data_IF_395083830820
#
_entry.id   IF_395083830820
#
_cell.length_a   1.000
_cell.length_b   1.000
_cell.length_c   1.000
_cell.angle_alpha   90.00
_cell.angle_beta   90.00
_cell.angle_gamma   90.00
#
_symmetry.space_group_name_H-M   'P 1'
#
loop_
_entity.id
_entity.type
_entity.pdbx_description
1 polymer ?
#
# COMPACT_ATOMS: atom_id res chain seq x y z
N UNK A 1 5.75 -5.23 -63.15
CA UNK A 1 6.86 -5.64 -62.47
C UNK A 1 7.74 -4.71 -62.08
N UNK A 2 8.47 -4.93 -60.51
CA UNK A 2 8.18 -6.31 -59.44
C UNK A 2 8.54 -5.45 -58.26
N UNK A 3 8.24 -6.38 -56.97
CA UNK A 3 8.20 -6.38 -55.54
C UNK A 3 9.65 -6.16 -55.40
N UNK A 4 10.25 -5.37 -54.55
CA UNK A 4 11.21 -5.62 -53.55
C UNK A 4 10.76 -4.89 -52.14
N UNK A 5 11.43 -6.16 -50.79
CA UNK A 5 10.46 -5.68 -49.89
C UNK A 5 11.46 -6.16 -48.99
N UNK A 6 11.01 -5.97 -47.56
CA UNK A 6 12.22 -5.82 -46.12
C UNK A 6 12.92 -5.08 -45.94
N UNK A 7 13.22 -4.46 -44.86
CA UNK A 7 12.99 -5.32 -43.34
C UNK A 7 12.94 -4.46 -42.37
N UNK A 8 12.63 -4.57 -41.65
CA UNK A 8 12.07 -4.04 -39.79
C UNK A 8 13.42 -3.95 -39.29
N UNK A 9 13.73 -2.87 -38.26
CA UNK A 9 14.46 -3.03 -37.13
C UNK A 9 13.05 -3.29 -35.57
N UNK A 10 13.01 -3.75 -35.35
CA UNK A 10 12.41 -3.58 -34.03
C UNK A 10 13.13 -3.91 -32.87
N UNK A 11 13.56 -2.67 -32.01
CA UNK A 11 14.79 -2.60 -31.31
C UNK A 11 13.29 -3.21 -29.60
N UNK A 12 14.08 -4.35 -29.08
CA UNK A 12 13.18 -5.12 -28.17
C UNK A 12 13.40 -4.07 -26.97
N UNK A 13 12.35 -4.03 -26.47
CA UNK A 13 12.18 -3.96 -24.69
C UNK A 13 12.46 -4.51 -24.03
N UNK A 14 13.66 -4.44 -22.87
CA UNK A 14 14.45 -5.16 -21.79
C UNK A 14 13.65 -5.25 -21.27
N UNK A 15 12.14 -6.00 -20.31
CA UNK A 15 11.85 -5.81 -19.13
C UNK A 15 12.78 -6.15 -18.59
N UNK A 16 13.29 -4.98 -17.90
CA UNK A 16 13.74 -4.73 -15.97
C UNK A 16 12.84 -5.35 -15.16
N UNK A 17 13.25 -6.15 -14.21
CA UNK A 17 12.91 -6.90 -13.72
C UNK A 17 12.69 -5.73 -12.16
N UNK A 18 11.39 -4.79 -11.83
CA UNK A 18 11.12 -3.91 -11.22
C UNK A 18 11.96 -4.46 -9.29
N UNK A 19 13.31 -4.25 -9.17
CA UNK A 19 13.74 -4.21 -8.30
C UNK A 19 12.92 -3.33 -7.06
N UNK A 20 12.83 -3.80 -5.98
CA UNK A 20 11.65 -2.95 -4.80
C UNK A 20 12.35 -1.63 -4.62
N UNK A 21 11.39 -0.78 -4.82
CA UNK A 21 11.79 1.03 -4.90
C UNK A 21 12.08 1.08 -3.63
N UNK A 22 12.86 2.45 -3.69
CA UNK A 22 13.55 3.01 -2.67
C UNK A 22 12.25 3.38 -1.42
N UNK A 23 12.69 2.81 -0.67
CA UNK A 23 11.45 3.04 0.76
C UNK A 23 11.48 4.58 0.79
N UNK A 24 10.24 3.96 0.93
CA UNK A 24 9.27 5.72 1.46
C UNK A 24 9.80 6.62 2.46
N UNK A 25 9.75 7.72 1.98
CA UNK A 25 10.06 8.91 2.94
C UNK A 25 8.82 9.83 2.91
N UNK A 26 8.96 11.07 3.76
CA UNK A 26 8.19 12.20 3.60
C UNK A 26 8.48 13.53 2.62
N UNK A 27 8.06 14.01 1.56
CA UNK A 27 8.36 14.85 0.61
C UNK A 27 9.12 15.88 1.73
N UNK A 28 10.54 16.86 1.38
CA UNK A 28 10.92 17.52 2.19
C UNK A 28 10.23 19.03 2.34
N UNK A 29 9.73 19.65 0.93
CA UNK A 29 9.49 21.01 0.97
C UNK A 29 8.07 20.93 0.58
N UNK A 30 7.32 19.71 0.49
CA UNK A 30 5.79 19.67 0.06
C UNK A 30 5.56 19.18 1.51
N UNK A 31 4.87 20.27 2.26
CA UNK A 31 4.57 19.76 4.13
C UNK A 31 3.80 21.06 4.10
N UNK A 32 2.69 20.32 5.18
CA UNK A 32 1.57 21.54 5.94
C UNK A 32 2.93 22.65 6.58
N UNK A 33 2.22 23.56 6.98
CA UNK A 33 3.24 24.78 7.59
C UNK A 33 3.65 24.27 9.22
N UNK A 34 2.91 23.64 9.82
CA UNK A 34 2.70 23.14 11.03
C UNK A 34 3.85 21.69 11.16
N UNK A 35 4.04 21.08 10.15
CA UNK A 35 4.87 20.45 10.00
C UNK A 35 6.19 20.28 10.03
N UNK A 36 6.83 19.43 10.99
CA UNK A 36 8.11 18.92 11.32
C UNK A 36 8.30 17.99 10.82
N UNK A 37 9.73 17.52 9.97
CA UNK A 37 9.94 16.21 9.73
C UNK A 37 11.23 15.78 10.27
N UNK A 38 11.17 15.03 10.53
CA UNK A 38 12.72 13.87 11.10
C UNK A 38 13.89 13.99 10.11
N UNK A 39 14.92 13.70 10.60
CA UNK A 39 16.23 13.71 10.00
C UNK A 39 16.04 12.88 8.86
N UNK A 40 16.08 11.71 8.72
CA UNK A 40 15.67 11.12 7.72
C UNK A 40 14.61 11.11 7.00
N UNK A 41 13.88 11.86 7.13
CA UNK A 41 12.60 12.02 6.13
C UNK A 41 11.56 10.87 6.58
N UNK A 42 11.29 10.25 7.40
CA UNK A 42 10.34 8.83 7.77
C UNK A 42 9.59 9.61 8.58
N UNK A 43 10.19 10.34 9.25
CA UNK A 43 8.47 10.71 10.28
C UNK A 43 8.05 12.33 10.44
N UNK A 44 6.96 12.22 10.98
CA UNK A 44 6.07 13.63 10.14
C UNK A 44 5.84 13.45 11.62
N UNK A 45 5.60 15.49 12.20
CA UNK A 45 5.15 15.69 13.63
C UNK A 45 4.52 16.85 13.11
N UNK A 46 3.42 17.07 13.91
CA UNK A 46 2.41 18.32 13.76
C UNK A 46 2.68 19.35 15.08
N UNK A 47 3.13 20.20 15.06
CA UNK A 47 3.14 20.83 16.48
C UNK A 47 1.46 21.12 17.01
N UNK A 48 1.55 22.38 17.94
CA UNK A 48 0.74 22.30 18.97
C UNK A 48 -0.74 23.19 18.36
N UNK A 49 -1.34 22.27 16.87
CA UNK A 49 -2.18 23.08 16.29
C UNK A 49 -3.24 21.99 16.01
N UNK A 50 -4.15 22.19 15.02
CA UNK A 50 -5.18 20.94 14.38
C UNK A 50 -5.47 20.95 13.16
N UNK A 51 -4.82 21.93 12.22
CA UNK A 51 -4.75 21.85 10.80
C UNK A 51 -3.07 22.00 10.24
N UNK A 52 -2.79 22.47 9.06
CA UNK A 52 -1.86 22.44 8.24
C UNK A 52 -1.03 21.04 8.65
N UNK A 53 -1.71 19.95 8.43
CA UNK A 53 -0.73 18.51 9.25
C UNK A 53 -0.61 18.01 7.51
N UNK A 54 -0.78 18.76 6.57
CA UNK A 54 -0.38 17.50 4.86
C UNK A 54 1.04 17.19 4.90
N UNK A 55 1.22 15.96 4.43
CA UNK A 55 2.18 15.87 3.82
C UNK A 55 2.19 14.64 2.52
N UNK A 56 3.06 14.08 2.20
CA UNK A 56 3.33 13.53 1.12
C UNK A 56 4.48 12.80 1.05
N UNK A 57 4.26 11.46 0.25
CA UNK A 57 5.25 10.90 -0.26
C UNK A 57 6.75 11.37 -1.05
N UNK A 58 7.98 11.10 -0.70
CA UNK A 58 8.88 12.03 -1.86
C UNK A 58 8.98 10.94 -3.29
N UNK A 59 8.06 10.15 -3.60
CA UNK A 59 8.16 9.73 -4.90
C UNK A 59 6.60 8.86 -4.89
N UNK A 60 6.64 8.79 -6.30
CA UNK A 60 5.26 8.59 -6.74
C UNK A 60 5.08 6.47 -6.08
N UNK A 61 3.92 6.12 -5.46
CA UNK A 61 3.47 4.81 -5.36
C UNK A 61 3.04 4.07 -6.34
N UNK A 62 3.17 2.96 -6.52
CA UNK A 62 2.47 2.20 -7.61
C UNK A 62 1.43 1.30 -7.19
N UNK A 63 0.12 1.51 -8.16
CA UNK A 63 -0.98 0.74 -7.88
C UNK A 63 -0.92 -0.58 -7.26
N UNK A 64 -1.27 -0.92 -6.34
CA UNK A 64 -0.85 -1.99 -5.27
C UNK A 64 -0.13 -1.81 -4.37
N UNK A 65 0.93 -0.66 -4.54
CA UNK A 65 1.88 -1.06 -3.30
C UNK A 65 1.66 -0.52 -1.80
N UNK A 66 2.04 -0.88 -1.26
CA UNK A 66 1.42 -0.67 0.48
C UNK A 66 1.99 0.66 1.03
N UNK A 67 1.57 1.52 1.26
CA UNK A 67 2.14 2.48 1.71
C UNK A 67 1.53 2.07 3.39
N UNK A 68 2.81 1.83 4.40
CA UNK A 68 2.70 1.51 6.15
C UNK A 68 3.63 2.75 6.32
N UNK A 69 2.23 3.32 7.69
CA UNK A 69 2.79 3.67 8.19
C UNK A 69 2.63 3.77 9.59
N UNK A 70 3.30 4.19 10.68
CA UNK A 70 2.82 4.01 12.48
C UNK A 70 2.69 5.39 12.79
N UNK A 71 1.56 5.34 13.70
CA UNK A 71 0.94 6.77 14.58
C UNK A 71 2.01 6.53 15.67
N UNK A 72 2.97 7.33 15.69
CA UNK A 72 3.48 7.69 17.00
C UNK A 72 3.02 8.61 18.23
N UNK A 73 2.00 9.42 18.09
CA UNK A 73 1.88 10.21 19.19
C UNK A 73 0.08 10.21 18.76
N UNK A 74 -0.55 10.67 19.89
CA UNK A 74 -1.70 11.24 19.60
C UNK A 74 -1.96 12.35 21.14
N UNK A 75 -2.87 13.09 20.92
CA UNK A 75 -3.06 14.26 21.48
C UNK A 75 -4.75 14.08 21.96
N UNK A 76 -5.15 14.11 23.12
CA UNK A 76 -6.43 14.77 23.76
C UNK A 76 -6.83 15.80 23.20
N UNK A 77 -8.31 16.13 23.40
CA UNK A 77 -8.79 17.23 23.29
C UNK A 77 -8.93 17.68 22.19
N UNK A 78 -8.57 17.20 21.04
CA UNK A 78 -9.44 17.20 19.24
C UNK A 78 -10.13 16.57 19.37
N UNK A 79 -10.87 17.06 18.10
CA UNK A 79 -11.69 15.67 17.20
C UNK A 79 -10.87 15.20 15.66
N UNK A 80 -11.75 14.44 15.54
CA UNK A 80 -11.37 13.65 14.60
C UNK A 80 -9.58 12.88 14.19
N UNK A 81 -9.11 12.62 13.14
CA UNK A 81 -7.88 11.49 12.99
C UNK A 81 -7.41 11.65 11.91
N UNK A 82 -6.32 10.72 11.56
CA UNK A 82 -5.32 10.48 10.69
C UNK A 82 -6.49 10.39 9.33
N UNK A 83 -6.19 11.21 8.22
CA UNK A 83 -6.26 10.71 7.26
C UNK A 83 -5.32 10.35 6.42
N UNK A 84 -5.59 9.42 5.35
CA UNK A 84 -5.07 8.84 4.04
C UNK A 84 -5.38 8.87 3.11
N UNK A 85 -4.76 9.23 2.09
CA UNK A 85 -5.14 9.27 0.57
C UNK A 85 -3.89 9.04 -0.52
N UNK A 86 -4.52 9.40 -2.09
CA UNK A 86 -3.65 9.56 -3.21
C UNK A 86 -3.70 10.82 -3.65
N UNK A 87 -2.41 11.62 -4.19
CA UNK A 87 -2.84 12.66 -5.02
C UNK A 87 -1.69 12.23 -6.43
N UNK A 88 -2.32 12.97 -7.65
CA UNK A 88 -1.72 13.20 -8.48
C UNK A 88 -1.12 14.39 -9.09
N UNK A 89 -0.98 15.62 -8.00
CA UNK A 89 -0.37 16.50 -8.03
C UNK A 89 1.47 16.08 -7.37
N UNK A 90 2.14 16.00 -8.51
CA UNK A 90 3.45 16.13 -7.69
C UNK A 90 4.10 17.49 -7.27
N UNK A 91 4.31 16.14 -5.42
CA UNK A 91 5.02 17.13 -4.76
C UNK A 91 6.16 18.05 -4.60
N UNK A 92 6.76 17.18 -6.01
CA UNK A 92 8.21 18.89 -6.74
C UNK A 92 7.70 19.80 -7.23
N UNK A 93 6.32 19.73 -7.44
CA UNK A 93 5.65 20.97 -8.26
C UNK A 93 4.62 22.04 -6.87
N UNK A 94 4.91 21.81 -6.11
CA UNK A 94 3.85 22.32 -5.08
C UNK A 94 4.93 23.26 -4.31
N UNK A 95 4.63 24.10 -3.30
CA UNK A 95 5.33 25.08 -2.49
C UNK A 95 4.21 25.10 -1.06
N UNK A 96 4.87 24.76 0.00
CA UNK A 96 4.73 24.91 0.91
C UNK A 96 3.73 25.59 1.71
N UNK A 97 3.61 26.82 1.20
CA UNK A 97 3.20 28.20 1.65
C UNK A 97 1.67 27.93 0.70
N UNK A 98 1.69 27.35 -0.14
CA UNK A 98 0.21 26.89 -1.32
C UNK A 98 -0.35 25.87 -0.78
N UNK A 99 -0.18 25.36 0.11
CA UNK A 99 -1.03 24.16 0.68
C UNK A 99 -2.17 24.65 1.74
N UNK A 100 -3.44 23.81 1.54
CA UNK A 100 -4.50 24.13 2.21
C UNK A 100 -4.86 23.90 3.69
N UNK A 101 -4.91 24.25 4.47
CA UNK A 101 -5.31 23.44 6.09
C UNK A 101 -5.73 22.64 6.06
N UNK A 102 -6.28 21.36 5.24
CA UNK A 102 -6.86 20.17 5.53
C UNK A 102 -6.57 19.25 3.72
N UNK A 103 -6.68 18.26 3.62
CA UNK A 103 -6.42 17.22 3.22
C UNK A 103 -8.35 17.60 2.31
N UNK A 104 -9.16 17.01 2.94
CA UNK A 104 -10.19 17.02 2.68
C UNK A 104 -11.39 18.32 3.93
N UNK A 105 -12.00 19.03 3.06
CA UNK A 105 -12.70 18.78 1.78
C UNK A 105 -11.28 19.71 1.02
N UNK A 106 -10.65 20.87 1.70
CA UNK A 106 -10.32 21.85 0.60
C UNK A 106 -8.75 21.34 -0.56
N UNK A 107 -7.96 20.07 -0.31
CA UNK A 107 -6.99 19.72 -1.34
C UNK A 107 -7.87 19.03 -2.20
N UNK A 108 -8.64 18.02 -1.94
CA UNK A 108 -9.82 17.56 -2.88
C UNK A 108 -10.02 18.27 -3.79
N UNK A 109 -10.85 19.24 -3.20
CA UNK A 109 -11.51 20.26 -3.95
C UNK A 109 -10.99 20.71 -5.46
N UNK A 110 -9.72 21.06 -5.07
CA UNK A 110 -8.65 22.15 -5.94
C UNK A 110 -8.12 21.44 -6.64
N UNK A 111 -7.99 20.24 -6.44
CA UNK A 111 -6.85 19.35 -7.27
C UNK A 111 -7.23 17.32 -7.42
N UNK A 112 -6.46 16.96 -8.26
CA UNK A 112 -6.47 15.22 -8.56
C UNK A 112 -6.27 15.05 -6.96
N UNK A 113 -6.99 15.25 -6.22
CA UNK A 113 -6.27 14.34 -4.94
C UNK A 113 -7.79 13.39 -4.37
N UNK A 114 -7.56 11.72 -3.34
CA UNK A 114 -8.59 11.61 -3.08
C UNK A 114 -8.19 11.26 -2.04
N UNK A 115 -8.33 11.32 -0.78
CA UNK A 115 -8.29 11.08 0.66
C UNK A 115 -9.75 10.62 1.71
N UNK A 116 -8.98 9.78 2.65
CA UNK A 116 -10.45 9.64 3.26
C UNK A 116 -10.06 9.54 4.98
N UNK A 117 -10.85 10.17 5.63
CA UNK A 117 -10.22 9.54 6.97
C UNK A 117 -10.61 8.20 7.56
N UNK A 118 -9.55 8.08 8.01
CA UNK A 118 -9.67 6.39 9.04
C UNK A 118 -10.72 6.08 9.83
N UNK A 119 -11.65 5.39 10.30
CA UNK A 119 -12.76 5.37 10.69
C UNK A 119 -12.51 5.78 12.58
N UNK A 120 -13.53 6.35 13.15
CA UNK A 120 -13.20 6.98 14.39
C UNK A 120 -12.58 5.77 15.70
N UNK A 121 -11.88 6.05 15.96
CA UNK A 121 -11.34 5.01 17.06
C UNK A 121 -10.76 3.34 16.88
N UNK A 122 -10.76 3.28 15.48
CA UNK A 122 -9.73 2.44 14.60
C UNK A 122 -8.26 2.56 14.85
N UNK A 123 -7.79 3.72 15.34
CA UNK A 123 -6.16 3.72 15.02
C UNK A 123 -6.01 4.90 16.30
N UNK A 124 -4.87 3.96 17.02
CA UNK A 124 -4.22 4.48 18.23
C UNK A 124 -2.63 4.71 18.19
N UNK A 125 -1.84 5.47 19.10
CA UNK A 125 -0.66 5.35 19.38
C UNK A 125 0.39 3.85 19.24
N UNK A 126 1.37 3.86 18.78
CA UNK A 126 1.57 2.53 18.33
C UNK A 126 0.89 1.54 17.51
N UNK A 127 -0.33 1.81 16.38
CA UNK A 127 -0.54 1.14 15.18
C UNK A 127 -0.09 1.54 13.92
N UNK A 128 -0.02 0.24 13.27
CA UNK A 128 0.66 0.47 12.22
C UNK A 128 -0.77 0.48 11.03
N UNK A 129 -0.56 1.98 10.56
CA UNK A 129 -1.86 1.63 9.57
C UNK A 129 -0.58 1.34 7.75
N UNK A 130 -2.02 0.56 7.27
CA UNK A 130 -1.49 0.13 5.47
C UNK A 130 -2.10 0.65 5.04
N UNK A 131 -2.09 1.27 4.03
CA UNK A 131 -3.11 1.52 2.57
C UNK A 131 -2.59 1.59 1.58
N UNK A 132 -3.65 1.33 0.48
CA UNK A 132 -3.25 1.36 -0.93
C UNK A 132 -4.32 1.61 -1.99
N UNK A 133 -3.97 1.91 -3.24
CA UNK A 133 -5.60 1.56 -4.32
C UNK A 133 -5.38 0.70 -4.95
N UNK A 134 -5.95 -0.05 -5.50
CA UNK A 134 -6.14 -1.16 -6.52
C UNK A 134 -6.58 -0.24 -8.28
N UNK A 135 -6.14 -1.24 -8.94
CA UNK A 135 -6.01 -0.97 -10.15
C UNK A 135 -7.51 -0.40 -10.76
N UNK A 136 -8.78 -0.85 -10.00
CA UNK A 136 -9.89 -0.29 -9.83
C UNK A 136 -10.33 1.30 -9.26
N UNK A 137 -9.14 1.80 -8.89
CA UNK A 137 -9.59 3.16 -8.29
C UNK A 137 -9.87 3.18 -6.95
N UNK A 138 -10.00 1.95 -6.37
CA UNK A 138 -10.46 1.61 -4.96
C UNK A 138 -9.48 1.95 -3.78
N UNK A 139 -9.76 2.30 -2.94
CA UNK A 139 -8.56 2.89 -1.63
C UNK A 139 -9.06 2.28 -0.40
N UNK A 140 -8.08 1.45 -0.16
CA UNK A 140 -8.17 0.46 0.88
C UNK A 140 -7.15 0.99 2.30
N UNK A 141 -7.41 1.34 3.65
CA UNK A 141 -6.38 0.66 4.01
C UNK A 141 -6.88 -0.25 5.04
N UNK A 142 -6.00 -0.75 5.88
CA UNK A 142 -5.81 -1.85 6.79
C UNK A 142 -5.06 -1.24 8.27
N UNK A 143 -5.23 -1.49 9.61
CA UNK A 143 -4.69 -0.88 11.16
C UNK A 143 -4.45 -2.44 11.85
N UNK A 144 -3.32 -2.61 11.91
CA UNK A 144 -2.51 -4.17 12.31
C UNK A 144 -2.90 -5.16 11.29
N UNK A 145 -3.09 -6.27 12.01
CA UNK A 145 -3.44 -7.12 11.41
C UNK A 145 -5.05 -7.63 11.24
N UNK A 146 -5.85 -5.84 11.51
CA UNK A 146 -7.45 -5.86 11.09
C UNK A 146 -7.84 -6.33 9.43
N UNK A 147 -9.02 -6.63 9.32
CA UNK A 147 -9.69 -6.30 8.02
C UNK A 147 -9.61 -5.16 6.89
N UNK A 148 -8.90 -5.35 6.05
CA UNK A 148 -8.96 -4.27 5.19
C UNK A 148 -10.27 -3.58 4.55
N UNK A 149 -10.74 -2.23 5.00
CA UNK A 149 -11.39 -1.61 4.79
C UNK A 149 -11.43 -0.58 3.53
N UNK A 150 -12.38 -0.65 3.02
CA UNK A 150 -12.64 0.45 1.63
C UNK A 150 -13.12 1.52 1.86
N UNK A 151 -12.31 2.39 1.83
CA UNK A 151 -12.16 3.82 2.25
C UNK A 151 -12.77 4.86 1.37
N UNK A 152 -12.74 4.49 -0.17
CA UNK A 152 -13.12 5.34 -1.07
C UNK A 152 -13.11 4.65 -2.51
N UNK A 153 -14.02 5.03 -3.37
CA UNK A 153 -13.94 3.87 -4.93
C UNK A 153 -13.17 5.67 -5.81
N UNK A 154 -13.15 5.44 -7.03
CA UNK A 154 -13.46 6.29 -8.18
C UNK A 154 -11.65 7.31 -7.81
N UNK A 155 -10.63 6.74 -7.28
CA UNK A 155 -9.25 7.13 -7.23
C UNK A 155 -8.87 6.88 -9.17
N UNK A 156 -8.76 7.94 -9.39
CA UNK A 156 -8.33 8.23 -11.12
C UNK A 156 -6.67 7.47 -11.24
N UNK A 157 -6.54 6.32 -11.84
CA UNK A 157 -6.13 5.87 -12.65
C UNK A 157 -5.36 6.13 -13.77
N UNK A 158 -4.03 5.95 -14.03
CA UNK A 158 -3.31 5.70 -15.87
C UNK A 158 -2.44 7.09 -15.17
N UNK A 159 -1.96 7.57 -14.25
CA UNK A 159 -0.81 8.73 -13.84
C UNK A 159 -0.03 8.34 -12.83
N UNK A 160 1.11 9.12 -12.41
CA UNK A 160 1.74 8.77 -10.91
C UNK A 160 0.90 9.62 -10.45
N UNK A 161 0.98 8.56 -8.97
CA UNK A 161 0.04 8.93 -7.85
C UNK A 161 1.06 8.89 -6.93
N UNK A 162 0.98 9.91 -5.53
CA UNK A 162 1.63 10.07 -4.55
C UNK A 162 0.84 9.78 -3.74
N UNK A 163 1.35 9.40 -2.49
CA UNK A 163 0.45 8.92 -0.95
C UNK A 163 0.44 10.26 -0.52
N UNK A 164 -0.68 10.37 -0.04
CA UNK A 164 -0.82 11.70 0.81
C UNK A 164 -1.55 11.76 2.17
N UNK A 165 -0.77 12.01 3.12
CA UNK A 165 -1.58 11.94 4.58
C UNK A 165 -1.84 13.07 5.36
N UNK A 166 -3.09 13.52 6.16
CA UNK A 166 -3.33 14.45 7.12
C UNK A 166 -3.23 13.97 8.20
N UNK A 167 -1.65 14.71 8.99
CA UNK A 167 -1.74 14.78 10.28
C UNK A 167 -2.66 15.68 10.83
N UNK A 168 -3.80 15.11 11.11
CA UNK A 168 -5.14 16.04 11.81
C UNK A 168 -5.67 15.26 12.90
N UNK A 169 -6.47 16.46 13.85
CA UNK A 169 -6.95 16.16 14.82
C UNK A 169 -5.97 15.61 15.70
N UNK A 170 -7.04 14.71 16.60
CA UNK A 170 -5.89 13.51 17.70
C UNK A 170 -4.21 13.39 17.45
N UNK A 171 -3.99 13.10 15.79
CA UNK A 171 -3.11 12.32 15.40
C UNK A 171 -1.94 13.28 15.27
N UNK A 172 -0.71 13.46 16.16
CA UNK A 172 -0.36 13.89 16.36
C UNK A 172 1.57 13.81 15.47
N UNK A 173 2.30 12.57 15.51
CA UNK A 173 3.40 12.20 15.04
C UNK A 173 3.18 11.07 14.01
N UNK A 174 3.33 10.36 13.06
CA UNK A 174 3.16 9.42 12.40
C UNK A 174 5.02 9.27 11.80
N UNK A 175 5.73 8.02 11.55
CA UNK A 175 6.26 6.97 10.76
C UNK A 175 5.86 6.36 9.52
N UNK A 176 6.59 7.09 8.17
CA UNK A 176 6.98 6.13 7.47
C UNK A 176 7.46 4.78 7.42
N UNK A 177 6.88 3.89 7.37
CA UNK A 177 7.65 2.00 7.49
C UNK A 177 7.75 1.62 6.29
N UNK A 178 8.95 1.11 6.06
CA UNK A 178 9.82 0.44 4.53
C UNK A 178 9.38 -0.68 4.79
N UNK A 179 8.55 -1.10 3.61
CA UNK A 179 8.33 -2.86 3.71
C UNK A 179 8.67 -3.74 3.76
N UNK A 180 10.68 -3.41 3.56
CA UNK A 180 11.45 -4.52 3.50
C UNK A 180 11.79 -4.75 5.34
N UNK A 181 11.74 -3.61 6.35
CA UNK A 181 11.76 -3.84 7.64
C UNK A 181 11.00 -4.87 8.35
N UNK A 182 10.96 -6.29 8.37
CA UNK A 182 10.42 -6.58 9.23
C UNK A 182 9.85 -6.03 10.65
N UNK A 183 8.75 -5.80 10.59
CA UNK A 183 8.36 -5.28 11.98
C UNK A 183 8.89 -6.13 13.50
N UNK A 184 9.66 -5.78 13.78
CA UNK A 184 10.50 -6.20 14.99
C UNK A 184 9.46 -5.16 15.97
N UNK A 185 8.09 -5.89 16.82
CA UNK A 185 7.28 -5.51 17.58
C UNK A 185 8.71 -5.76 19.01
N UNK A 186 9.28 -4.33 19.22
CA UNK A 186 10.44 -4.02 20.11
C UNK A 186 9.30 -4.18 21.88
N UNK A 187 9.43 -5.54 22.08
CA UNK A 187 9.06 -6.06 23.51
C UNK A 187 9.91 -7.25 23.41
N UNK A 188 11.33 -7.66 24.28
CA UNK A 188 11.90 -8.20 24.94
C UNK A 188 12.70 -9.15 24.77
N UNK A 189 13.41 -10.01 24.63
CA UNK A 189 14.23 -11.26 24.62
C UNK A 189 13.65 -12.43 24.75
N UNK A 190 14.17 -13.15 23.13
CA UNK A 190 13.74 -14.45 23.49
C UNK A 190 13.75 -15.19 22.05
N UNK A 191 15.20 -16.34 22.39
CA UNK A 191 15.58 -16.66 20.43
C UNK A 191 14.77 -17.48 19.65
N UNK A 192 15.02 -17.11 18.64
CA UNK A 192 14.38 -18.45 17.61
C UNK A 192 13.55 -19.60 17.61
N UNK A 193 12.55 -19.32 16.26
CA UNK A 193 11.83 -19.94 14.94
C UNK A 193 11.79 -19.44 14.10
N UNK A 194 12.79 -19.49 13.19
CA UNK A 194 12.81 -19.44 11.56
C UNK A 194 11.51 -19.33 10.83
N UNK A 195 10.76 -18.69 10.75
CA UNK A 195 9.28 -18.96 9.76
C UNK A 195 9.66 -18.67 8.22
N UNK A 196 9.83 -20.11 7.18
CA UNK A 196 10.35 -19.83 6.34
C UNK A 196 9.23 -19.20 4.94
N UNK A 197 9.76 -18.47 4.13
CA UNK A 197 9.12 -17.44 3.48
C UNK A 197 8.40 -18.79 2.15
N UNK A 198 6.57 -18.90 2.24
CA UNK A 198 6.08 -19.53 0.98
C UNK A 198 4.70 -20.01 1.29
N UNK A 199 4.43 -19.90 3.14
CA UNK A 199 2.74 -19.88 3.12
C UNK A 199 1.57 -19.22 3.03
N UNK A 200 1.66 -17.77 2.42
CA UNK A 200 0.71 -17.51 1.92
C UNK A 200 -0.28 -17.38 0.77
N UNK A 201 -1.58 -17.05 0.31
CA UNK A 201 -2.04 -17.21 -1.23
C UNK A 201 -1.41 -16.15 -1.66
N UNK A 202 -0.95 -16.05 -2.72
CA UNK A 202 -0.22 -14.99 -3.78
C UNK A 202 -1.69 -14.34 -4.34
N UNK A 203 -2.93 -14.89 -3.88
CA UNK A 203 -3.67 -14.00 -4.94
C UNK A 203 -4.32 -13.06 -3.60
N UNK A 204 -4.70 -13.68 -2.57
CA UNK A 204 -5.26 -12.77 -1.54
C UNK A 204 -4.31 -12.06 -0.41
N UNK A 205 -2.84 -12.62 -0.23
CA UNK A 205 -2.04 -12.30 0.30
C UNK A 205 -3.06 -12.33 1.90
N UNK A 206 -3.86 -12.99 2.23
CA UNK A 206 -4.42 -13.01 3.40
C UNK A 206 -4.59 -15.01 4.32
N UNK A 207 -4.80 -15.62 3.16
CA UNK A 207 -5.02 -16.71 4.13
C UNK A 207 -3.65 -17.82 3.48
N UNK A 208 -3.35 -18.77 4.49
CA UNK A 208 -2.43 -19.61 4.04
C UNK A 208 -2.94 -20.74 2.45
N UNK A 209 -1.62 -20.59 2.30
CA UNK A 209 -1.68 -21.54 0.62
C UNK A 209 -1.41 -23.24 1.00
N UNK A 210 -2.68 -23.51 1.01
CA UNK A 210 -3.09 -24.34 1.90
C UNK A 210 -3.84 -25.45 0.56
N UNK A 211 -3.63 -25.09 -0.68
CA UNK A 211 -4.28 -25.68 -1.63
C UNK A 211 -3.68 -25.66 -3.23
N UNK A 212 -3.79 -27.05 -3.55
CA UNK A 212 -2.97 -27.38 -4.99
C UNK A 212 -3.88 -27.33 -6.19
N UNK A 213 -3.57 -26.66 -7.38
CA UNK A 213 -4.25 -26.74 -8.75
C UNK A 213 -3.74 -28.19 -9.47
N UNK A 214 -4.83 -28.95 -9.73
CA UNK A 214 -4.43 -30.39 -10.63
C UNK A 214 -4.95 -30.39 -11.92
N UNK A 215 -4.27 -30.40 -12.81
CA UNK A 215 -3.29 -31.63 -12.59
C UNK A 215 -1.53 -30.95 -12.17
N UNK A 216 -1.65 -29.61 -12.57
CA UNK A 216 0.14 -28.69 -12.57
C UNK A 216 0.12 -28.57 -11.40
N UNK A 217 -0.11 -29.42 -10.18
CA UNK A 217 0.66 -28.94 -8.92
C UNK A 217 0.81 -28.23 -8.05
N UNK A 218 0.78 -26.58 -8.53
CA UNK A 218 1.06 -25.40 -8.34
C UNK A 218 -0.09 -25.26 -6.51
N UNK A 219 0.76 -24.84 -5.96
CA UNK A 219 0.20 -24.62 -3.95
C UNK A 219 0.15 -23.26 -4.03
N UNK A 220 0.30 -22.48 -4.48
CA UNK A 220 0.27 -21.08 -3.91
C UNK A 220 -1.07 -20.22 -3.53
N UNK A 221 -2.24 -20.85 -3.42
CA UNK A 221 -3.50 -20.78 -3.51
C UNK A 221 -4.25 -20.90 -1.97
N UNK A 222 -4.61 -20.35 -1.02
CA UNK A 222 -5.47 -20.29 -0.36
C UNK A 222 -7.51 -21.24 -1.43
N UNK A 223 -8.13 -21.87 -0.76
CA UNK A 223 -9.14 -22.71 -0.75
C UNK A 223 -9.79 -21.73 -1.41
N UNK A 224 -10.06 -21.00 -1.29
CA UNK A 224 -11.13 -19.72 -1.18
C UNK A 224 -10.96 -19.09 -2.61
N UNK A 225 -9.62 -18.79 -2.76
CA UNK A 225 -8.53 -17.69 -4.50
C UNK A 225 -8.89 -19.46 -5.18
N UNK A 226 -8.30 -20.58 -4.73
CA UNK A 226 -7.93 -21.26 -6.17
C UNK A 226 -9.89 -21.87 -6.68
N UNK A 227 -10.72 -22.12 -5.76
CA UNK A 227 -11.97 -21.98 -6.52
C UNK A 227 -12.63 -21.01 -6.90
N UNK A 228 -12.06 -20.06 -6.68
CA UNK A 228 -12.52 -18.93 -7.33
C UNK A 228 -11.91 -18.97 -8.76
N UNK A 229 -10.87 -19.17 -9.34
CA UNK A 229 -10.08 -19.33 -10.21
C UNK A 229 -10.98 -20.48 -11.13
N UNK A 230 -10.90 -21.47 -10.41
CA UNK A 230 -11.52 -22.43 -11.13
C UNK A 230 -12.96 -22.41 -11.60
N UNK A 231 -13.55 -21.86 -10.79
CA UNK A 231 -15.06 -21.44 -11.60
C UNK A 231 -14.83 -20.19 -12.61
N UNK A 232 -14.07 -19.25 -12.66
CA UNK A 232 -13.86 -18.01 -13.20
C UNK A 232 -13.31 -18.44 -14.82
N UNK A 233 -12.03 -19.06 -14.62
CA UNK A 233 -11.30 -19.52 -15.52
C UNK A 233 -10.45 -20.67 -15.70
N UNK A 234 -10.91 -21.25 -14.73
CA UNK A 234 -10.47 -22.67 -14.96
C UNK A 234 -9.38 -22.90 -15.48
N UNK A 235 -8.57 -22.02 -15.51
CA UNK A 235 -6.71 -21.78 -15.90
C UNK A 235 -5.86 -21.72 -14.62
N UNK A 236 -4.62 -22.24 -14.55
CA UNK A 236 -3.99 -22.13 -13.50
C UNK A 236 -2.93 -20.57 -13.85
N UNK A 237 -2.96 -19.83 -12.31
CA UNK A 237 -2.32 -18.39 -12.76
C UNK A 237 -0.86 -18.33 -12.78
N UNK A 238 -0.53 -19.42 -12.31
CA UNK A 238 1.24 -19.69 -12.91
C UNK A 238 1.33 -19.92 -13.91
N UNK A 239 0.91 -21.23 -14.63
CA UNK A 239 1.45 -21.84 -15.69
C UNK A 239 0.44 -22.14 -16.56
N UNK A 240 -0.67 -21.59 -16.68
CA UNK A 240 -2.41 -21.27 -17.96
C UNK A 240 -2.65 -22.07 -17.86
N UNK A 241 -2.67 -23.90 -17.32
CA UNK A 241 -2.99 -25.25 -17.71
C UNK A 241 -4.31 -25.34 -16.96
N UNK A 242 -4.81 -26.10 -17.95
CA UNK A 242 -6.25 -26.25 -17.27
C UNK A 242 -6.49 -27.33 -16.19
N UNK A 243 -7.24 -26.58 -15.11
CA UNK A 243 -7.69 -27.01 -13.95
C UNK A 243 -8.84 -28.07 -13.59
N UNK A 244 -8.39 -29.14 -13.68
CA UNK A 244 -9.45 -30.64 -13.27
C UNK A 244 -10.02 -30.17 -11.67
N UNK A 245 -9.01 -30.36 -10.85
CA UNK A 245 -9.30 -30.25 -9.70
C UNK A 245 -8.71 -29.11 -8.47
N UNK A 246 -9.30 -28.95 -7.70
CA UNK A 246 -8.83 -28.31 -6.71
C UNK A 246 -8.80 -28.94 -5.31
N UNK A 247 -7.16 -29.19 -4.73
CA UNK A 247 -7.26 -30.12 -3.70
C UNK A 247 -6.21 -29.14 -2.58
N UNK A 248 -6.92 -29.83 -1.61
CA UNK A 248 -6.29 -29.18 -0.43
C UNK A 248 -4.83 -30.10 0.23
N UNK A 249 -4.22 -29.21 0.10
CA UNK A 249 -2.75 -29.76 0.85
C UNK A 249 -3.04 -29.99 2.07
N UNK A 250 -2.76 -31.35 2.34
CA UNK A 250 -2.32 -31.98 3.74
C UNK A 250 -1.02 -31.59 4.11
N UNK A 251 -0.69 -30.59 4.86
CA UNK A 251 0.33 -30.91 5.49
C UNK A 251 0.85 -32.08 6.44
N UNK A 252 1.70 -33.06 6.41
CA UNK A 252 2.14 -33.89 7.24
C UNK A 252 2.40 -33.47 8.32
N UNK A 253 2.09 -33.09 9.37
CA UNK A 253 2.73 -33.25 10.59
C UNK A 253 3.70 -34.67 10.95
N UNK A 254 5.01 -34.45 10.39
CA UNK A 254 5.76 -35.68 10.82
C UNK A 254 7.10 -35.30 11.22
N UNK A 255 7.80 -35.47 11.88
CA UNK A 255 7.70 -36.70 13.16
C UNK A 255 9.05 -36.70 13.89
#
# INVERSE_FOLDING_TARGET
MGAHFSSKATTAATEEAEAPGEALRFHEDARGAQVQLGPLGCTAHRGATFHDGIVFSQRPVWPGERVALRVLRQEGGWCGGLRVGFTRLDPASLSAPSLPPFVCPDLEEQSPTWASLLPEGCVRAGNVVCFWVNRRGWLYAKVNAGRPLLLRKDVLMGAPLWAVMDVYGTTKAIELLDPATPLVSSEDAGPDLKATPGEECVICFHNAANTRLVPCGHSHFCSSCAQRVFRDTAKCPVCRWQIGEVALVRTEEGS
#
